data_IF_253130768650
#
_entry.id   IF_253130768650
#
_cell.length_a   1.000
_cell.length_b   1.000
_cell.length_c   1.000
_cell.angle_alpha   90.00
_cell.angle_beta   90.00
_cell.angle_gamma   90.00
#
_symmetry.space_group_name_H-M   'P 1'
#
loop_
_entity.id
_entity.type
_entity.pdbx_description
1 polymer ?
#
# COMPACT_ATOMS: atom_id res chain seq x y z
N UNK A 1 51.08 -32.99 11.36
CA UNK A 1 51.47 -31.49 10.87
C UNK A 1 50.97 -30.77 9.54
N UNK A 2 49.65 -29.94 10.11
CA UNK A 2 48.77 -29.08 9.24
C UNK A 2 49.43 -28.03 9.03
N UNK A 3 50.32 -27.65 7.97
CA UNK A 3 50.87 -26.44 7.36
C UNK A 3 49.91 -25.59 7.19
N UNK A 4 49.57 -24.45 7.75
CA UNK A 4 48.66 -23.75 7.55
C UNK A 4 48.64 -22.93 6.52
N UNK A 5 47.96 -23.03 5.35
CA UNK A 5 48.12 -22.06 4.14
C UNK A 5 48.09 -20.56 4.70
N UNK A 6 49.14 -19.93 4.73
CA UNK A 6 49.05 -18.38 4.61
C UNK A 6 48.61 -18.17 3.52
N UNK A 7 47.31 -17.92 3.44
CA UNK A 7 46.79 -17.41 1.91
C UNK A 7 47.79 -16.57 1.27
N UNK A 8 47.29 -16.71 -0.03
CA UNK A 8 47.83 -15.86 -0.58
C UNK A 8 46.49 -14.84 -1.26
N UNK A 9 46.92 -13.73 -0.75
CA UNK A 9 46.03 -13.03 -0.92
C UNK A 9 46.48 -11.51 -2.27
N UNK A 10 45.55 -11.41 -2.70
CA UNK A 10 46.09 -10.64 -3.90
C UNK A 10 45.38 -9.21 -3.91
N UNK A 11 46.13 -7.98 -4.22
CA UNK A 11 45.45 -7.48 -4.43
C UNK A 11 44.10 -6.39 -5.00
N UNK A 12 43.97 -7.34 -5.85
CA UNK A 12 42.76 -7.25 -7.01
C UNK A 12 41.56 -7.48 -5.92
N UNK A 13 41.93 -8.01 -5.27
CA UNK A 13 40.85 -8.39 -3.96
C UNK A 13 40.27 -7.13 -2.96
N UNK A 14 40.92 -6.69 -3.00
CA UNK A 14 41.13 -5.14 -1.90
C UNK A 14 40.40 -4.38 -2.63
N UNK A 15 40.96 -4.14 -4.14
CA UNK A 15 40.06 -3.31 -5.09
C UNK A 15 38.61 -3.18 -5.26
N UNK A 16 38.51 -4.94 -5.45
CA UNK A 16 36.99 -5.37 -5.44
C UNK A 16 36.46 -5.27 -4.45
N UNK A 17 36.84 -5.54 -3.47
CA UNK A 17 35.43 -5.22 -2.25
C UNK A 17 35.73 -3.67 -2.17
N UNK A 18 36.64 -2.53 -2.26
CA UNK A 18 36.50 -1.42 -2.57
C UNK A 18 35.24 -0.70 -2.58
N UNK A 19 35.53 -1.13 -4.53
CA UNK A 19 34.48 -1.25 -5.12
C UNK A 19 33.15 -1.96 -5.24
N UNK A 20 32.58 -3.03 -4.49
CA UNK A 20 31.73 -3.63 -3.82
C UNK A 20 30.81 -2.71 -2.53
N UNK A 21 31.86 -2.16 -1.87
CA UNK A 21 31.11 -1.70 -0.55
C UNK A 21 30.56 -0.05 -0.85
N UNK A 22 31.54 0.33 -1.79
CA UNK A 22 30.99 1.67 -3.07
C UNK A 22 29.67 0.81 -3.28
N UNK A 23 29.42 0.46 -3.88
CA UNK A 23 28.40 0.11 -4.77
C UNK A 23 27.08 -0.27 -3.66
N UNK A 24 27.71 -1.23 -2.75
CA UNK A 24 26.67 -1.52 -1.90
C UNK A 24 25.93 -0.26 -0.95
N UNK A 25 26.55 0.79 -1.05
CA UNK A 25 26.20 1.73 -0.07
C UNK A 25 25.51 2.78 -0.78
N UNK A 26 25.95 2.79 -2.00
CA UNK A 26 24.95 3.43 -3.37
C UNK A 26 23.50 2.61 -3.21
N UNK A 27 23.43 1.06 -3.71
CA UNK A 27 22.38 0.51 -3.28
C UNK A 27 21.05 0.42 -2.59
N UNK A 28 21.91 0.75 -1.38
CA UNK A 28 21.45 0.92 -0.09
C UNK A 28 20.67 2.66 -0.24
N UNK A 29 20.94 3.36 -0.85
CA UNK A 29 20.51 4.62 -0.42
C UNK A 29 19.41 4.55 -1.33
N UNK A 30 19.94 4.13 -2.75
CA UNK A 30 18.31 4.20 -3.99
C UNK A 30 17.42 3.10 -3.37
N UNK A 31 17.49 2.45 -2.83
CA UNK A 31 16.94 1.35 -1.85
C UNK A 31 15.70 2.25 -1.06
N UNK A 32 16.05 3.06 0.07
CA UNK A 32 15.81 3.94 0.51
C UNK A 32 15.02 5.09 0.01
N UNK A 33 15.29 5.11 -0.97
CA UNK A 33 14.03 6.49 -1.71
C UNK A 33 13.34 5.42 -2.10
N UNK A 34 13.49 4.14 -2.95
CA UNK A 34 12.18 3.70 -3.37
C UNK A 34 11.35 3.35 -2.48
N UNK A 35 11.70 2.74 -1.03
CA UNK A 35 10.70 2.55 0.08
C UNK A 35 10.04 4.09 1.11
N UNK A 36 10.66 5.21 0.36
CA UNK A 36 9.93 6.53 0.52
C UNK A 36 8.90 6.60 -0.01
N UNK A 37 9.50 6.54 -1.79
CA UNK A 37 8.60 6.92 -2.64
C UNK A 37 7.30 6.35 -2.58
N UNK A 38 7.25 4.50 -2.57
CA UNK A 38 6.46 3.66 -2.21
C UNK A 38 5.49 4.19 -0.75
N UNK A 39 6.02 4.36 0.21
CA UNK A 39 5.48 5.18 1.61
C UNK A 39 4.20 6.42 1.26
N UNK A 40 5.41 7.19 0.47
CA UNK A 40 4.45 8.42 0.40
C UNK A 40 3.29 8.20 -0.74
N UNK A 41 3.50 7.31 -1.62
CA UNK A 41 1.95 6.66 -2.36
C UNK A 41 0.86 5.79 -1.79
N UNK A 42 1.35 5.12 -0.95
CA UNK A 42 1.06 4.75 -0.33
C UNK A 42 0.04 5.55 1.17
N UNK A 43 0.45 7.06 1.58
CA UNK A 43 -0.34 8.36 2.46
C UNK A 43 -1.18 8.27 1.43
N UNK A 44 -0.56 8.65 0.20
CA UNK A 44 -1.42 9.54 -0.58
C UNK A 44 -3.16 8.62 -0.96
N UNK A 45 -2.99 7.20 -0.43
CA UNK A 45 -3.77 6.45 -1.28
C UNK A 45 -4.52 6.87 0.36
N UNK A 46 -4.54 6.76 1.68
CA UNK A 46 -5.10 6.66 3.13
C UNK A 46 -5.54 7.94 2.97
N UNK A 47 -5.36 8.92 1.97
CA UNK A 47 -6.01 10.44 2.34
C UNK A 47 -7.84 10.13 1.57
N UNK A 48 -7.44 10.04 0.67
CA UNK A 48 -9.31 9.77 -0.18
C UNK A 48 -9.72 8.71 0.64
N UNK A 49 -9.21 8.12 1.18
CA UNK A 49 -10.42 6.54 1.83
C UNK A 49 -10.88 7.02 3.39
N UNK A 50 -10.03 8.53 3.68
CA UNK A 50 -10.61 8.62 4.58
C UNK A 50 -9.85 8.56 6.22
N UNK A 51 -8.72 7.27 5.77
CA UNK A 51 -8.62 6.68 6.93
C UNK A 51 -7.37 7.54 8.15
N UNK A 52 -6.99 8.94 7.25
CA UNK A 52 -6.41 9.94 7.91
C UNK A 52 -7.02 10.71 8.71
N UNK A 53 -8.26 11.22 8.18
CA UNK A 53 -9.49 11.70 8.79
C UNK A 53 -9.57 10.71 10.17
N UNK A 54 -10.23 9.39 10.34
CA UNK A 54 -10.63 8.87 10.96
C UNK A 54 -9.29 8.65 11.94
N UNK A 55 -8.35 8.54 11.63
CA UNK A 55 -7.19 8.66 13.12
C UNK A 55 -7.36 9.86 13.95
N UNK A 56 -7.36 11.16 13.18
CA UNK A 56 -7.12 12.17 13.49
C UNK A 56 -8.30 12.34 14.43
N UNK A 57 -9.42 11.79 14.23
CA UNK A 57 -10.74 11.77 14.96
C UNK A 57 -11.05 11.18 16.16
N UNK A 58 -10.78 10.06 15.92
CA UNK A 58 -10.76 8.76 17.19
C UNK A 58 -9.59 9.22 18.28
N UNK A 59 -8.39 9.42 17.92
CA UNK A 59 -6.88 9.35 18.60
C UNK A 59 -6.44 10.88 18.50
N UNK A 60 -7.06 11.70 18.25
CA UNK A 60 -6.95 13.30 18.84
C UNK A 60 -6.09 13.99 19.65
N UNK A 61 -4.76 14.31 19.91
CA UNK A 61 -4.02 14.38 21.21
C UNK A 61 -3.16 13.43 21.36
N UNK A 62 -3.25 12.05 20.73
CA UNK A 62 -2.20 10.92 21.28
C UNK A 62 -1.56 10.53 19.77
N UNK A 63 -0.22 10.10 20.78
CA UNK A 63 0.65 9.54 19.16
C UNK A 63 0.38 8.75 18.42
N UNK A 64 -1.16 8.26 18.67
CA UNK A 64 -1.77 7.45 17.01
C UNK A 64 -2.30 8.27 15.84
N UNK A 65 -2.73 9.36 16.18
CA UNK A 65 -2.91 10.54 15.44
C UNK A 65 -2.15 10.48 14.02
N UNK A 66 -0.64 9.86 14.30
CA UNK A 66 0.39 9.75 13.28
C UNK A 66 0.27 8.50 12.58
N UNK A 67 -0.49 7.98 13.20
CA UNK A 67 -0.33 6.17 12.91
C UNK A 67 -0.65 6.01 11.34
N UNK A 68 -1.18 6.71 10.71
CA UNK A 68 -1.74 6.48 9.12
C UNK A 68 -0.02 6.19 8.56
N UNK A 69 1.05 7.37 8.77
CA UNK A 69 2.31 8.03 8.24
C UNK A 69 3.20 6.84 8.86
N UNK A 70 2.99 6.51 10.26
CA UNK A 70 3.78 5.19 10.49
C UNK A 70 3.54 3.85 9.79
N UNK A 71 2.38 3.74 9.30
CA UNK A 71 2.11 2.21 8.82
C UNK A 71 2.23 2.54 6.91
N UNK A 72 1.87 3.72 6.64
CA UNK A 72 2.41 3.70 5.17
C UNK A 72 4.29 3.38 5.39
N UNK A 73 4.82 3.53 6.24
CA UNK A 73 6.29 3.62 6.09
C UNK A 73 6.80 2.25 6.69
N UNK A 74 5.63 1.34 7.20
CA UNK A 74 6.26 0.27 7.14
C UNK A 74 6.16 -0.40 6.26
N UNK A 75 4.99 0.15 5.46
CA UNK A 75 4.75 -1.03 4.10
C UNK A 75 5.16 -0.35 2.93
N UNK A 76 6.01 0.99 3.24
CA UNK A 76 6.75 1.38 2.22
C UNK A 76 8.04 0.42 1.97
N UNK A 77 8.68 0.29 3.53
CA UNK A 77 9.98 -0.40 3.80
C UNK A 77 9.88 -2.08 3.54
N UNK A 78 8.43 -2.48 3.47
CA UNK A 78 8.35 -4.11 3.25
C UNK A 78 8.74 -4.50 1.66
N UNK A 79 7.67 -3.65 1.07
CA UNK A 79 7.23 -3.33 -0.02
C UNK A 79 8.74 -3.42 -1.01
N UNK A 80 9.54 -2.52 -0.70
CA UNK A 80 10.84 -1.85 -0.79
C UNK A 80 11.36 -3.29 -1.27
N UNK A 81 11.75 -4.03 0.12
CA UNK A 81 12.68 -5.02 0.64
C UNK A 81 11.98 -6.33 0.10
N UNK A 82 10.53 -7.06 -0.57
CA UNK A 82 10.34 -7.36 -1.22
C UNK A 82 10.51 -7.23 -2.53
N UNK A 83 10.57 -6.14 -3.25
CA UNK A 83 11.11 -6.04 -4.87
C UNK A 83 12.52 -5.84 -4.73
N UNK A 84 13.03 -5.51 -4.17
CA UNK A 84 15.03 -5.83 -3.89
C UNK A 84 15.19 -7.11 -4.05
N UNK A 85 14.43 -7.57 -2.95
CA UNK A 85 14.88 -9.38 -2.29
C UNK A 85 14.68 -9.98 -3.98
N UNK A 86 13.73 -9.45 -5.16
CA UNK A 86 13.55 -10.22 -6.36
C UNK A 86 14.66 -10.00 -7.73
N UNK A 87 15.25 -8.47 -7.03
CA UNK A 87 16.45 -8.02 -7.69
C UNK A 87 17.75 -8.29 -7.58
N UNK A 88 18.58 -9.99 -8.28
CA UNK A 88 19.47 -9.93 -7.92
C UNK A 88 20.57 -9.97 -8.81
N UNK A 89 20.91 -8.59 -8.58
CA UNK A 89 21.52 -7.82 -9.22
C UNK A 89 23.44 -7.96 -8.69
N UNK A 90 23.81 -8.95 -9.56
CA UNK A 90 25.50 -9.37 -9.09
C UNK A 90 26.47 -7.75 -9.41
N UNK A 91 27.43 -8.06 -8.56
CA UNK A 91 28.05 -6.86 -8.77
C UNK A 91 29.43 -6.98 -9.84
N UNK A 92 29.27 -8.48 -10.28
CA UNK A 92 30.26 -8.26 -11.44
C UNK A 92 29.25 -7.82 -12.95
N UNK A 93 28.11 -7.75 -13.08
CA UNK A 93 27.29 -7.50 -13.72
C UNK A 93 26.90 -6.14 -14.28
N UNK A 94 27.64 -5.40 -13.20
CA UNK A 94 28.43 -3.56 -13.23
C UNK A 94 30.00 -3.59 -14.28
N UNK A 95 30.33 -4.20 -14.50
CA UNK A 95 31.72 -4.24 -15.30
C UNK A 95 31.30 -4.54 -16.96
N UNK A 96 31.58 -4.04 -17.90
CA UNK A 96 31.57 -4.78 -19.21
C UNK A 96 31.62 -6.51 -19.39
N UNK A 97 31.01 -6.97 -20.26
CA UNK A 97 30.82 -8.43 -20.36
C UNK A 97 32.52 -9.28 -19.91
N UNK A 98 33.48 -8.67 -20.42
CA UNK A 98 34.94 -9.40 -21.27
C UNK A 98 35.43 -8.98 -19.33
N UNK A 99 35.17 -8.00 -18.58
CA UNK A 99 35.76 -7.75 -17.51
C UNK A 99 35.09 -8.70 -16.29
N UNK A 100 33.87 -8.63 -16.91
CA UNK A 100 33.07 -9.57 -15.34
C UNK A 100 33.62 -11.19 -15.59
N UNK A 101 33.71 -11.18 -16.74
CA UNK A 101 33.71 -13.28 -17.03
C UNK A 101 35.48 -13.11 -16.20
N UNK A 102 36.75 -12.24 -16.90
CA UNK A 102 37.70 -12.38 -15.79
C UNK A 102 37.87 -11.92 -14.52
N UNK A 103 37.03 -11.31 -13.95
CA UNK A 103 36.66 -11.13 -12.04
C UNK A 103 36.18 -12.39 -11.79
N UNK A 104 34.70 -13.09 -12.35
CA UNK A 104 34.55 -13.61 -11.82
C UNK A 104 35.22 -15.22 -12.17
N UNK A 105 36.21 -15.84 -12.64
CA UNK A 105 36.95 -16.79 -13.10
C UNK A 105 38.58 -16.19 -12.03
N UNK A 106 38.74 -15.18 -11.79
CA UNK A 106 40.18 -14.76 -10.93
C UNK A 106 38.70 -14.80 -9.53
N UNK A 107 37.85 -14.38 -8.88
CA UNK A 107 37.58 -14.65 -7.81
C UNK A 107 36.83 -16.14 -7.59
N UNK A 108 36.68 -17.04 -8.94
CA UNK A 108 36.58 -18.35 -8.52
C UNK A 108 37.93 -19.27 -8.12
N UNK A 109 39.12 -18.58 -8.43
CA UNK A 109 40.19 -19.14 -8.43
C UNK A 109 41.30 -18.83 -7.31
N UNK A 110 40.80 -17.69 -6.25
CA UNK A 110 41.21 -16.81 -5.65
C UNK A 110 42.60 -17.24 -4.57
N UNK A 111 41.90 -18.98 -4.60
CA UNK A 111 42.69 -19.65 -3.11
C UNK A 111 43.71 -20.24 -4.15
N UNK A 112 43.82 -20.80 -5.30
CA UNK A 112 44.85 -21.34 -5.92
C UNK A 112 45.46 -20.49 -6.39
N UNK A 113 47.08 -20.61 -6.07
CA UNK A 113 48.33 -19.77 -6.75
C UNK A 113 49.31 -20.79 -7.54
N UNK A 114 48.36 -20.23 -8.85
CA UNK A 114 49.17 -20.27 -9.95
C UNK A 114 49.62 -19.55 -10.73
N UNK A 115 50.39 -19.52 -12.23
CA UNK A 115 51.09 -18.68 -12.36
C UNK A 115 50.01 -17.46 -12.73
N UNK A 116 49.03 -18.13 -13.85
CA UNK A 116 48.11 -18.00 -14.75
C UNK A 116 47.15 -17.21 -13.68
N UNK A 117 47.03 -17.49 -12.46
CA UNK A 117 46.15 -16.56 -11.45
C UNK A 117 47.07 -15.38 -11.12
N UNK A 118 47.90 -15.64 -10.97
CA UNK A 118 48.99 -14.24 -10.47
C UNK A 118 49.10 -13.09 -11.50
N UNK A 119 49.46 -13.52 -13.02
CA UNK A 119 49.45 -12.48 -13.84
C UNK A 119 47.82 -12.06 -14.44
N UNK A 120 46.87 -13.07 -13.95
CA UNK A 120 45.65 -12.39 -14.06
C UNK A 120 44.95 -11.78 -12.98
N UNK A 121 45.48 -11.68 -11.73
CA UNK A 121 45.67 -10.84 -10.56
C UNK A 121 46.15 -9.59 -10.54
N UNK A 122 46.98 -9.17 -11.24
CA UNK A 122 47.99 -8.36 -11.71
C UNK A 122 47.60 -7.42 -12.78
N UNK A 123 46.84 -7.94 -13.73
CA UNK A 123 46.37 -7.15 -14.99
C UNK A 123 44.90 -6.86 -14.30
N UNK A 124 43.90 -7.79 -13.19
CA UNK A 124 43.00 -6.91 -12.73
C UNK A 124 43.31 -6.06 -12.23
N UNK A 125 44.18 -5.96 -11.22
CA UNK A 125 44.69 -5.31 -10.02
C UNK A 125 45.20 -3.91 -10.60
N UNK A 126 45.57 -3.97 -11.87
CA UNK A 126 45.61 -2.46 -12.84
C UNK A 126 44.33 -2.07 -13.12
N UNK A 127 43.34 -3.00 -14.30
CA UNK A 127 42.30 -2.63 -14.27
C UNK A 127 41.20 -1.69 -13.17
N UNK A 128 41.13 -2.57 -12.09
CA UNK A 128 40.13 -1.92 -10.86
C UNK A 128 40.67 -1.65 -9.88
N UNK A 129 41.98 -0.63 -10.32
CA UNK A 129 42.47 0.38 -9.23
C UNK A 129 42.66 1.52 -10.01
N UNK A 130 42.41 1.75 -11.33
CA UNK A 130 41.72 2.55 -12.39
C UNK A 130 40.00 2.94 -12.16
N UNK A 131 39.28 2.18 -12.01
CA UNK A 131 37.95 2.41 -12.00
C UNK A 131 37.64 3.80 -10.73
N UNK A 132 37.43 4.69 -10.94
CA UNK A 132 36.87 5.22 -9.45
C UNK A 132 35.08 4.70 -9.50
N UNK A 133 35.34 4.46 -7.84
CA UNK A 133 33.66 4.49 -7.53
C UNK A 133 32.45 4.85 -7.94
N UNK A 134 32.73 6.52 -8.23
CA UNK A 134 32.04 7.12 -9.01
C UNK A 134 31.47 6.62 -10.54
N UNK A 135 32.74 6.07 -11.68
CA UNK A 135 32.52 5.86 -12.41
C UNK A 135 31.55 4.25 -12.42
N UNK A 136 31.44 4.10 -11.54
CA UNK A 136 30.44 2.79 -11.35
C UNK A 136 28.76 3.50 -11.09
N UNK A 137 28.71 4.13 -10.16
CA UNK A 137 27.60 4.83 -10.06
C UNK A 137 26.82 5.80 -10.45
N UNK A 138 26.31 5.46 -10.74
CA UNK A 138 24.83 6.27 -11.98
C UNK A 138 24.41 7.43 -11.13
N UNK A 139 24.81 8.57 -10.72
CA UNK A 139 24.57 9.78 -9.85
C UNK A 139 22.83 10.21 -10.57
N UNK A 140 22.74 10.14 -12.06
CA UNK A 140 21.76 11.15 -12.73
C UNK A 140 20.71 10.14 -11.90
N UNK A 141 20.70 8.99 -11.95
CA UNK A 141 19.12 7.84 -11.79
C UNK A 141 18.61 8.24 -10.11
N UNK A 142 19.77 8.76 -9.44
CA UNK A 142 19.97 9.23 -7.70
C UNK A 142 18.87 10.29 -8.45
N UNK A 143 19.52 11.23 -8.66
CA UNK A 143 19.08 12.80 -8.82
C UNK A 143 17.32 12.90 -9.61
N UNK A 144 17.23 11.77 -11.03
CA UNK A 144 15.71 11.45 -10.90
C UNK A 144 14.60 11.36 -9.62
N UNK A 145 15.10 10.09 -8.92
CA UNK A 145 14.61 9.29 -7.91
C UNK A 145 14.25 10.56 -6.96
N UNK A 146 15.56 11.47 -6.68
CA UNK A 146 15.15 12.29 -5.30
C UNK A 146 14.26 13.44 -5.83
N UNK A 147 14.12 13.84 -7.11
CA UNK A 147 13.13 14.85 -7.50
C UNK A 147 11.46 13.84 -7.62
N UNK A 148 11.36 12.87 -7.54
CA UNK A 148 10.29 12.17 -8.11
C UNK A 148 9.85 12.21 -6.30
N UNK A 149 10.68 12.04 -5.55
CA UNK A 149 10.11 11.96 -3.99
C UNK A 149 10.13 13.21 -3.60
N UNK A 150 10.80 14.36 -4.42
CA UNK A 150 10.03 15.37 -3.40
C UNK A 150 8.64 16.20 -4.62
N UNK A 151 8.18 15.37 -5.77
CA UNK A 151 7.08 15.89 -6.39
C UNK A 151 5.98 15.16 -5.74
N UNK A 152 6.62 13.90 -5.55
CA UNK A 152 5.35 12.85 -4.74
C UNK A 152 4.59 13.43 -3.29
N UNK A 153 6.56 14.30 -2.27
CA UNK A 153 5.81 15.19 -1.38
C UNK A 153 5.27 15.97 -1.04
N UNK A 154 5.41 16.73 -2.37
CA UNK A 154 5.06 17.83 -2.40
C UNK A 154 3.23 17.54 -3.12
N UNK A 155 2.52 16.86 -4.03
CA UNK A 155 1.38 16.03 -4.07
C UNK A 155 1.22 15.87 -3.00
N UNK A 156 1.46 15.11 -1.82
CA UNK A 156 0.63 14.41 -0.90
C UNK A 156 0.64 15.56 -0.23
N UNK A 157 1.06 17.08 0.11
CA UNK A 157 1.25 17.77 0.83
C UNK A 157 -0.76 18.47 0.01
N UNK A 158 -0.19 18.99 -1.40
CA UNK A 158 -1.31 19.65 -1.92
C UNK A 158 -2.86 18.55 -1.81
N UNK A 159 -3.27 17.21 -1.85
CA UNK A 159 -4.04 16.51 -1.36
C UNK A 159 -4.55 16.40 0.02
N UNK A 160 -3.73 16.36 0.49
CA UNK A 160 -4.29 16.62 2.13
C UNK A 160 -4.86 18.23 2.42
N UNK A 161 -4.65 18.95 1.64
CA UNK A 161 -4.88 20.16 1.91
C UNK A 161 -6.21 20.23 1.07
N UNK A 162 -6.67 19.97 0.15
CA UNK A 162 -7.93 19.63 -0.67
C UNK A 162 -8.67 18.97 -0.11
N UNK A 163 -8.67 17.47 0.42
CA UNK A 163 -9.55 16.76 0.80
C UNK A 163 -10.08 17.07 2.29
N UNK A 164 -8.98 17.66 3.08
CA UNK A 164 -9.80 18.02 4.16
C UNK A 164 -10.42 18.76 4.21
N UNK A 165 -10.77 20.22 3.44
CA UNK A 165 -12.09 20.38 3.63
C UNK A 165 -12.92 20.28 2.88
N UNK A 166 -12.84 18.62 1.79
CA UNK A 166 -14.37 18.35 1.81
C UNK A 166 -14.76 17.34 2.49
N UNK A 167 -13.85 16.66 3.74
CA UNK A 167 -14.08 15.65 4.48
C UNK A 167 -14.18 16.40 5.96
N UNK A 168 -15.19 17.17 5.90
CA UNK A 168 -15.42 17.40 7.37
C UNK A 168 -16.41 17.04 8.10
N UNK A 169 -16.07 16.39 8.99
CA UNK A 169 -16.86 15.70 10.24
C UNK A 169 -17.97 15.73 10.22
N UNK A 170 -19.04 16.94 9.47
CA UNK A 170 -20.62 17.02 9.45
C UNK A 170 -21.25 16.01 7.99
N UNK A 171 -19.89 15.29 7.87
CA UNK A 171 -20.43 13.99 6.54
C UNK A 171 -20.33 12.54 7.62
N UNK A 172 -19.61 12.69 8.45
CA UNK A 172 -19.56 11.82 9.21
C UNK A 172 -20.85 11.99 10.75
N UNK A 173 -21.71 12.18 10.74
CA UNK A 173 -22.57 12.54 11.64
C UNK A 173 -22.53 11.22 13.08
N UNK A 174 -22.72 10.04 11.82
CA UNK A 174 -22.88 8.94 12.61
C UNK A 174 -22.13 8.46 13.52
N UNK A 175 -20.52 8.94 13.10
CA UNK A 175 -19.14 8.60 14.19
C UNK A 175 -18.87 9.80 15.15
N UNK A 176 -20.03 11.12 14.60
CA UNK A 176 -19.64 12.29 16.31
C UNK A 176 -20.28 11.75 17.22
N UNK A 177 -21.82 11.10 17.11
CA UNK A 177 -22.58 10.68 18.33
C UNK A 177 -22.04 9.21 18.83
N UNK A 178 -21.96 8.72 18.27
CA UNK A 178 -20.63 7.47 18.78
C UNK A 178 -19.23 7.68 19.92
N UNK A 179 -18.71 9.43 19.28
CA UNK A 179 -17.83 9.72 20.12
C UNK A 179 -18.18 9.98 21.62
N UNK A 180 -19.44 11.09 21.66
CA UNK A 180 -20.10 11.61 22.57
C UNK A 180 -20.73 10.80 23.19
N UNK A 181 -20.86 9.39 22.75
CA UNK A 181 -21.78 8.76 23.70
C UNK A 181 -20.57 7.71 24.12
N UNK A 182 -19.55 7.85 23.22
CA UNK A 182 -18.49 6.99 24.25
C UNK A 182 -17.77 7.91 25.40
N UNK A 183 -17.39 9.13 25.10
CA UNK A 183 -17.22 9.56 26.23
C UNK A 183 -18.08 10.36 27.50
N UNK A 184 -19.10 10.24 27.16
CA UNK A 184 -19.51 10.20 28.65
C UNK A 184 -20.07 8.74 29.19
N UNK A 185 -19.59 7.29 28.28
CA UNK A 185 -19.83 6.21 28.97
C UNK A 185 -18.49 5.59 29.77
N UNK A 186 -17.25 6.50 29.25
CA UNK A 186 -15.89 6.19 29.85
C UNK A 186 -15.18 7.86 30.83
N UNK A 187 -16.62 8.84 31.04
CA UNK A 187 -15.88 9.67 32.01
C UNK A 187 -16.69 9.23 33.25
N UNK A 188 -15.44 8.69 34.16
CA UNK A 188 -15.75 7.74 36.02
C UNK A 188 -16.53 9.20 36.46
N UNK A 189 -17.71 8.66 36.86
CA UNK A 189 -19.02 9.74 37.29
C UNK A 189 -18.47 9.81 39.07
N UNK A 190 -17.66 11.04 39.20
CA UNK A 190 -17.61 11.03 40.66
C UNK A 190 -19.01 10.51 41.91
N UNK A 191 -19.31 9.86 42.74
CA UNK A 191 -19.97 9.32 43.98
C UNK A 191 -20.96 10.69 44.49
N UNK A 192 -21.38 10.84 43.25
CA UNK A 192 -22.21 11.86 44.09
C UNK A 192 -23.04 11.26 45.50
N UNK A 193 -22.97 12.23 46.92
CA UNK A 193 -23.36 12.07 48.12
C UNK A 193 -25.14 12.40 48.18
N UNK A 194 -25.43 11.12 48.68
CA UNK A 194 -26.88 10.85 48.98
C UNK A 194 -27.57 11.97 49.08
N UNK A 195 -29.06 11.97 48.08
CA UNK A 195 -29.97 12.74 48.21
C UNK A 195 -31.28 11.69 47.87
N UNK A 196 -31.51 11.38 49.29
CA UNK A 196 -33.01 10.60 49.56
C UNK A 196 -34.11 12.01 48.89
N UNK A 197 -34.51 11.51 47.81
CA UNK A 197 -35.72 12.37 47.38
C UNK A 197 -36.26 11.70 46.32
N UNK A 198 -37.33 11.99 46.57
CA UNK A 198 -38.54 10.52 45.58
C UNK A 198 -38.51 11.11 44.06
N UNK A 199 -38.34 10.27 43.42
CA UNK A 199 -37.65 10.41 41.60
C UNK A 199 -39.14 9.70 40.82
N UNK A 200 -39.52 11.00 40.85
CA UNK A 200 -40.77 11.28 39.89
C UNK A 200 -40.17 10.84 38.06
N UNK A 201 -40.55 9.74 38.18
CA UNK A 201 -39.83 9.05 36.49
C UNK A 201 -40.67 9.90 35.33
N UNK A 202 -41.57 10.96 35.70
CA UNK A 202 -42.16 11.63 34.73
C UNK A 202 -41.57 13.04 34.85
N UNK A 203 -40.64 13.31 34.29
CA UNK A 203 -39.91 15.05 34.04
C UNK A 203 -40.90 15.82 33.61
N UNK A 204 -40.01 16.70 34.26
CA UNK A 204 -41.24 18.30 34.38
C UNK A 204 -41.41 18.32 33.15
N UNK A 205 -42.87 18.89 32.73
CA UNK A 205 -43.41 18.90 31.30
C UNK A 205 -42.66 20.40 30.72
N UNK A 206 -41.92 20.43 30.11
CA UNK A 206 -41.76 21.42 29.44
C UNK A 206 -41.99 22.01 28.19
N UNK A 207 -42.86 23.89 28.44
CA UNK A 207 -42.96 24.47 27.48
C UNK A 207 -42.14 24.96 26.62
N UNK A 208 -42.40 24.33 25.22
CA UNK A 208 -42.63 25.13 23.43
C UNK A 208 -42.83 26.34 23.25
N UNK A 209 -42.68 27.19 23.62
CA UNK A 209 -43.23 28.63 23.20
C UNK A 209 -42.65 28.44 21.54
N UNK A 210 -43.69 28.23 20.84
CA UNK A 210 -43.67 28.84 19.24
C UNK A 210 -45.14 29.80 19.30
N UNK A 211 -45.10 31.02 18.69
CA UNK A 211 -45.96 32.00 18.53
C UNK A 211 -47.54 31.75 18.61
N UNK A 212 -48.12 32.23 20.08
CA UNK A 212 -49.01 32.61 19.99
C UNK A 212 -50.02 31.26 20.32
N UNK A 213 -49.78 30.25 20.21
CA UNK A 213 -50.67 29.19 20.38
C UNK A 213 -50.44 28.37 20.84
N UNK A 214 -51.06 28.20 22.51
CA UNK A 214 -50.59 27.26 23.69
C UNK A 214 -50.90 25.63 23.60
N UNK A 215 -50.44 25.15 22.75
CA UNK A 215 -50.79 23.30 22.48
C UNK A 215 -50.34 22.65 24.10
N UNK A 216 -51.54 22.04 24.64
CA UNK A 216 -50.95 20.86 25.76
C UNK A 216 -51.10 19.37 25.34
N UNK A 217 -50.20 19.29 25.46
CA UNK A 217 -50.05 17.62 25.20
C UNK A 217 -49.95 16.68 26.14
N UNK A 218 -51.03 15.82 26.16
CA UNK A 218 -51.35 14.49 27.04
C UNK A 218 -51.24 13.45 26.14
N UNK A 219 -49.91 12.64 26.72
CA UNK A 219 -50.07 11.42 26.48
C UNK A 219 -49.94 10.25 27.15
N UNK A 220 -50.97 9.64 26.53
CA UNK A 220 -51.56 8.26 27.34
C UNK A 220 -50.72 6.89 26.98
N UNK A 221 -50.45 6.65 28.34
CA UNK A 221 -49.36 5.45 29.00
C UNK A 221 -49.94 4.57 28.57
N UNK A 222 -49.73 3.85 26.90
CA UNK A 222 -50.66 2.19 26.75
C UNK A 222 -50.49 2.31 25.27
N UNK A 223 -49.97 2.70 24.56
CA UNK A 223 -49.73 2.25 23.19
C UNK A 223 -48.43 1.70 22.68
N UNK A 224 -47.18 1.00 23.54
CA UNK A 224 -46.32 0.45 22.69
C UNK A 224 -46.69 0.01 21.34
N UNK A 225 -46.44 0.93 20.34
CA UNK A 225 -46.47 0.74 18.77
C UNK A 225 -45.68 2.15 18.06
N UNK A 226 -44.35 1.42 17.46
CA UNK A 226 -43.35 2.03 16.72
C UNK A 226 -44.30 3.27 16.09
N UNK A 227 -43.51 4.46 15.93
CA UNK A 227 -43.78 5.14 14.74
C UNK A 227 -43.77 4.64 12.83
N UNK A 228 -45.10 4.40 12.63
CA UNK A 228 -45.49 4.10 11.15
C UNK A 228 -45.42 5.25 10.51
N UNK A 229 -44.58 5.07 9.32
CA UNK A 229 -44.42 5.68 8.25
C UNK A 229 -45.53 6.12 7.70
N UNK A 230 -46.14 7.35 7.27
CA UNK A 230 -47.26 7.90 6.45
C UNK A 230 -46.71 7.25 5.15
N UNK A 231 -47.78 6.98 4.29
CA UNK A 231 -47.23 6.56 2.77
C UNK A 231 -47.43 7.55 2.27
N UNK A 232 -46.42 8.22 1.74
CA UNK A 232 -46.19 9.29 0.43
C UNK A 232 -46.46 8.46 -0.53
N UNK A 233 -47.39 8.94 -1.39
CA UNK A 233 -48.06 8.60 -2.94
C UNK A 233 -46.71 7.98 -3.60
N UNK A 234 -47.23 6.59 -3.59
CA UNK A 234 -45.93 6.16 -4.46
C UNK A 234 -46.22 6.34 -5.63
N UNK A 235 -45.35 7.19 -6.76
CA UNK A 235 -45.25 7.42 -8.00
C UNK A 235 -45.08 6.05 -8.39
N UNK A 236 -45.46 5.04 -8.88
CA UNK A 236 -45.51 3.50 -9.18
C UNK A 236 -44.41 3.41 -10.30
N UNK A 237 -43.12 3.89 -10.49
CA UNK A 237 -42.27 3.51 -11.25
C UNK A 237 -42.59 1.94 -11.38
N UNK A 238 -43.37 1.74 -12.60
CA UNK A 238 -43.67 0.36 -12.87
C UNK A 238 -42.14 0.01 -13.48
N UNK A 239 -41.26 -0.96 -12.76
CA UNK A 239 -39.86 -2.05 -13.25
C UNK A 239 -40.82 -2.32 -14.18
N UNK A 240 -40.55 -2.25 -15.66
CA UNK A 240 -40.66 -3.58 -16.37
C UNK A 240 -39.86 -4.37 -16.18
N UNK A 241 -39.95 -5.53 -15.75
CA UNK A 241 -39.12 -6.64 -16.49
C UNK A 241 -39.25 -6.91 -17.26
N UNK A 242 -37.97 -6.36 -18.26
CA UNK A 242 -37.50 -7.18 -19.70
C UNK A 242 -37.54 -9.00 -19.82
N UNK A 243 -38.38 -8.57 -20.87
CA UNK A 243 -38.14 -10.30 -21.62
C UNK A 243 -37.23 -10.97 -21.45
N UNK A 244 -37.50 -12.53 -20.65
CA UNK A 244 -36.59 -13.36 -20.16
C UNK A 244 -35.86 -13.38 -21.69
N UNK A 245 -34.68 -13.38 -21.66
CA UNK A 245 -33.98 -13.57 -22.85
C UNK A 245 -34.08 -14.95 -23.24
N UNK A 246 -34.15 -15.28 -24.86
CA UNK A 246 -34.66 -16.78 -25.19
C UNK A 246 -32.95 -16.57 -25.53
N UNK A 247 -32.32 -17.61 -24.30
CA UNK A 247 -30.53 -17.68 -24.44
C UNK A 247 -31.33 -19.38 -25.06
N UNK A 248 -31.10 -19.11 -26.58
CA UNK A 248 -31.05 -20.21 -27.34
C UNK A 248 -29.49 -21.08 -27.26
N UNK A 249 -29.75 -22.25 -26.16
CA UNK A 249 -28.30 -22.91 -26.17
C UNK A 249 -28.31 -23.37 -27.56
N UNK A 250 -27.15 -22.66 -28.64
CA UNK A 250 -26.99 -23.11 -29.67
C UNK A 250 -25.55 -23.91 -29.44
N UNK A 251 -26.07 -25.29 -30.09
CA UNK A 251 -25.07 -26.66 -30.04
C UNK A 251 -23.30 -25.68 -30.62
N UNK A 252 -22.24 -26.31 -30.15
CA UNK A 252 -20.64 -25.54 -30.51
C UNK A 252 -20.63 -25.49 -32.01
N UNK A 253 -20.83 -26.75 -32.27
CA UNK A 253 -21.00 -26.82 -33.96
C UNK A 253 -20.88 -25.73 -34.68
N UNK A 254 -22.29 -25.35 -34.40
CA UNK A 254 -22.67 -23.68 -35.18
C UNK A 254 -21.82 -22.44 -35.09
N UNK A 255 -21.42 -22.27 -33.76
CA UNK A 255 -20.51 -21.27 -33.06
C UNK A 255 -18.86 -21.07 -33.75
N UNK A 256 -18.45 -22.19 -33.77
CA UNK A 256 -17.14 -22.13 -34.61
C UNK A 256 -17.56 -22.13 -36.31
N UNK A 257 -19.01 -21.81 -36.65
CA UNK A 257 -19.11 -21.02 -38.15
C UNK A 257 -18.88 -20.32 -38.35
N UNK A 258 -19.12 -19.40 -37.54
CA UNK A 258 -19.95 -17.78 -37.26
C UNK A 258 -18.05 -17.19 -36.76
N UNK A 259 -17.14 -17.36 -36.49
CA UNK A 259 -16.23 -17.12 -35.46
C UNK A 259 -15.04 -16.41 -37.57
N UNK A 260 -14.56 -15.58 -37.14
CA UNK A 260 -13.59 -14.82 -37.98
C UNK A 260 -12.74 -16.14 -38.89
N UNK A 261 -12.63 -16.11 -40.19
CA UNK A 261 -11.35 -17.08 -40.51
C UNK A 261 -10.27 -17.53 -39.88
N UNK A 262 -9.55 -16.51 -39.50
CA UNK A 262 -8.38 -16.36 -39.15
C UNK A 262 -7.74 -16.66 -38.18
N UNK A 263 -8.50 -16.96 -37.09
CA UNK A 263 -8.50 -18.08 -35.94
C UNK A 263 -9.38 -19.35 -35.83
N UNK A 264 -10.07 -19.47 -36.50
CA UNK A 264 -11.08 -20.97 -36.51
C UNK A 264 -10.70 -22.22 -36.27
N UNK A 265 -9.12 -22.33 -36.55
CA UNK A 265 -8.64 -23.58 -36.70
C UNK A 265 -7.91 -23.72 -34.94
N UNK A 266 -7.51 -22.59 -34.26
CA UNK A 266 -6.81 -22.52 -33.22
C UNK A 266 -7.85 -22.65 -32.00
N UNK A 267 -9.46 -21.94 -32.76
CA UNK A 267 -10.09 -22.21 -31.30
C UNK A 267 -11.07 -23.39 -31.30
N UNK A 268 -11.08 -24.43 -32.55
CA UNK A 268 -11.68 -25.29 -33.08
C UNK A 268 -10.62 -26.58 -31.89
N UNK A 269 -9.40 -26.05 -32.52
CA UNK A 269 -8.48 -27.40 -31.84
C UNK A 269 -8.38 -27.19 -30.19
N UNK A 270 -8.34 -25.76 -29.52
CA UNK A 270 -8.71 -25.63 -28.03
C UNK A 270 -9.74 -26.42 -27.27
N UNK A 271 -10.92 -26.45 -27.92
CA UNK A 271 -12.31 -27.39 -27.49
C UNK A 271 -11.98 -28.78 -27.68
N UNK A 272 -11.65 -29.12 -28.58
CA UNK A 272 -11.12 -30.65 -28.36
C UNK A 272 -10.20 -31.07 -27.64
N UNK A 273 -9.00 -30.43 -27.53
CA UNK A 273 -8.28 -30.63 -26.08
C UNK A 273 -9.18 -30.50 -25.21
N UNK A 274 -9.97 -29.48 -24.61
CA UNK A 274 -10.51 -29.47 -23.55
C UNK A 274 -11.43 -30.44 -23.35
N UNK A 275 -11.97 -30.67 -24.45
CA UNK A 275 -13.14 -32.41 -24.09
C UNK A 275 -12.04 -33.54 -24.20
N UNK A 276 -11.66 -34.13 -24.62
CA UNK A 276 -10.62 -34.81 -24.41
C UNK A 276 -9.63 -35.11 -23.54
N UNK A 277 -9.40 -33.97 -22.43
CA UNK A 277 -9.00 -33.90 -21.44
C UNK A 277 -10.35 -34.11 -19.90
N UNK A 278 -11.49 -33.86 -20.62
CA UNK A 278 -12.73 -34.56 -19.44
C UNK A 278 -13.29 -35.51 -19.71
N UNK A 279 -13.00 -36.33 -20.56
CA UNK A 279 -13.43 -38.09 -20.71
C UNK A 279 -12.18 -39.03 -19.97
#
# INVERSE_FOLDING_TARGET
MTKRSEGVTYDFLLDLKRLTDAYRGFETRVSALEALAIAIAIYIIFIPLGLVAYFRFYWSGTLLEHAPVVVSFIFGVILSHIIRRRRRTSVFDLFEEELSEKLKAAYDNRFHDSIVMRSLAQDLGHILSGISGRDIIDTSRLYKRVLLVFVMLALAVVVSTSISEEITPANLGVVGEIKDLAEDLLSPKQPVSEIRDNVSIYGKPSLAVLSETRLELELYPGSGVGSRAKPTETSERLFREGPPGQGVAVPSEVYIESLPPKHREIIRRYFTLLNEVRS
#
